data_IF_507026928815
#
_entry.id   IF_507026928815
#
_cell.length_a   1.000
_cell.length_b   1.000
_cell.length_c   1.000
_cell.angle_alpha   90.00
_cell.angle_beta   90.00
_cell.angle_gamma   90.00
#
_symmetry.space_group_name_H-M   'P 1'
#
loop_
_entity.id
_entity.type
_entity.pdbx_description
1 polymer ?
#
# COMPACT_ATOMS: atom_id res chain seq x y z
N UNK A 1 -38.58 -54.24 -53.67
CA UNK A 1 -38.39 -52.75 -53.89
C UNK A 1 -39.75 -52.06 -52.87
N UNK A 2 -39.25 -52.29 -51.76
CA UNK A 2 -39.44 -51.05 -50.62
C UNK A 2 -38.51 -50.59 -49.63
N UNK A 3 -38.15 -49.51 -48.83
CA UNK A 3 -37.79 -48.76 -48.14
C UNK A 3 -37.81 -47.36 -47.83
N UNK A 4 -38.83 -47.31 -46.77
CA UNK A 4 -39.23 -46.11 -46.35
C UNK A 4 -38.32 -45.53 -45.58
N UNK A 5 -37.90 -43.90 -45.80
CA UNK A 5 -38.01 -43.13 -44.29
C UNK A 5 -38.39 -41.88 -44.36
N UNK A 6 -38.69 -41.92 -42.88
CA UNK A 6 -39.87 -40.88 -42.66
C UNK A 6 -38.48 -39.44 -42.41
N UNK A 7 -39.32 -38.01 -42.65
CA UNK A 7 -38.65 -37.09 -41.92
C UNK A 7 -40.06 -36.87 -40.72
N UNK A 8 -39.02 -37.06 -39.67
CA UNK A 8 -39.59 -36.23 -38.57
C UNK A 8 -39.50 -35.12 -37.72
N UNK A 9 -40.00 -34.22 -38.05
CA UNK A 9 -40.14 -33.06 -37.83
C UNK A 9 -40.42 -32.66 -35.71
N UNK A 10 -39.22 -32.87 -35.24
CA UNK A 10 -38.94 -32.92 -33.56
C UNK A 10 -39.69 -31.30 -33.12
N UNK A 11 -40.73 -31.44 -32.78
CA UNK A 11 -40.91 -29.88 -31.88
C UNK A 11 -40.09 -30.09 -30.96
N UNK A 12 -39.58 -28.68 -30.87
CA UNK A 12 -38.56 -28.42 -29.72
C UNK A 12 -39.40 -28.94 -27.80
N UNK A 13 -38.41 -28.91 -27.35
CA UNK A 13 -38.95 -29.57 -25.96
C UNK A 13 -39.51 -28.14 -25.61
N UNK A 14 -40.01 -28.25 -24.08
CA UNK A 14 -40.86 -26.95 -23.48
C UNK A 14 -39.39 -26.44 -22.77
N UNK A 15 -38.53 -27.16 -23.03
CA UNK A 15 -37.03 -26.65 -22.29
C UNK A 15 -36.67 -25.54 -22.71
N UNK A 16 -36.37 -26.24 -24.25
CA UNK A 16 -35.81 -24.84 -25.39
C UNK A 16 -36.96 -23.46 -25.60
N UNK A 17 -37.88 -23.75 -25.54
CA UNK A 17 -38.58 -22.82 -25.70
C UNK A 17 -38.52 -21.42 -24.49
N UNK A 18 -38.10 -22.44 -23.56
CA UNK A 18 -37.99 -21.68 -21.59
C UNK A 18 -36.74 -20.98 -22.12
N UNK A 19 -35.55 -21.51 -22.48
CA UNK A 19 -34.50 -21.29 -22.30
C UNK A 19 -34.08 -19.36 -23.13
N UNK A 20 -35.08 -19.55 -24.67
CA UNK A 20 -34.53 -18.55 -25.54
C UNK A 20 -35.23 -17.12 -25.23
N UNK A 21 -36.76 -17.74 -24.48
CA UNK A 21 -37.07 -16.74 -23.71
C UNK A 21 -36.76 -15.97 -22.42
N UNK A 22 -35.64 -17.00 -21.77
CA UNK A 22 -34.69 -15.82 -20.69
C UNK A 22 -33.93 -15.40 -20.90
N UNK A 23 -33.21 -15.71 -22.56
CA UNK A 23 -31.80 -15.15 -22.76
C UNK A 23 -32.80 -13.73 -23.97
N UNK A 24 -33.84 -14.06 -24.07
CA UNK A 24 -33.79 -12.63 -24.81
C UNK A 24 -34.80 -11.93 -23.54
N UNK A 25 -35.02 -12.09 -21.96
CA UNK A 25 -35.49 -11.28 -21.26
C UNK A 25 -34.07 -9.98 -20.86
N UNK A 26 -33.24 -11.17 -20.97
CA UNK A 26 -31.79 -10.89 -19.78
C UNK A 26 -31.46 -9.50 -21.43
N UNK A 27 -31.41 -9.35 -22.63
CA UNK A 27 -31.45 -8.52 -23.56
C UNK A 27 -32.06 -7.88 -23.54
N UNK A 28 -33.03 -7.53 -23.11
CA UNK A 28 -34.00 -6.12 -23.44
C UNK A 28 -33.33 -5.41 -22.20
N UNK A 29 -32.77 -5.52 -21.04
CA UNK A 29 -33.20 -4.01 -19.67
C UNK A 29 -31.25 -4.71 -19.09
N UNK A 30 -30.83 -4.02 -19.96
CA UNK A 30 -29.27 -3.99 -19.61
C UNK A 30 -29.06 -3.09 -18.56
N UNK A 31 -30.13 -2.52 -17.81
CA UNK A 31 -29.89 -1.61 -16.82
C UNK A 31 -30.70 -2.05 -15.05
N UNK A 32 -30.82 -3.63 -15.80
CA UNK A 32 -31.63 -3.45 -14.01
C UNK A 32 -30.55 -4.78 -13.29
N UNK A 33 -29.26 -4.80 -14.36
CA UNK A 33 -28.29 -5.86 -13.56
C UNK A 33 -26.87 -5.03 -13.19
N UNK A 34 -27.15 -3.58 -13.44
CA UNK A 34 -25.98 -2.68 -13.40
C UNK A 34 -25.98 -2.26 -11.57
N UNK A 35 -26.84 -2.65 -10.64
CA UNK A 35 -26.97 -1.88 -9.08
C UNK A 35 -27.01 -2.80 -7.95
N UNK A 36 -26.16 -3.79 -8.16
CA UNK A 36 -25.27 -4.36 -7.23
C UNK A 36 -24.12 -5.48 -7.69
N UNK A 37 -23.65 -4.95 -8.60
CA UNK A 37 -22.47 -5.05 -8.44
C UNK A 37 -21.25 -4.41 -7.31
N UNK A 38 -20.49 -4.68 -6.09
CA UNK A 38 -20.29 -4.10 -5.14
C UNK A 38 -18.93 -3.39 -6.55
N UNK A 39 -19.07 -1.91 -6.49
CA UNK A 39 -17.90 -1.30 -7.27
C UNK A 39 -16.66 -1.19 -6.42
N UNK A 40 -15.76 -1.53 -6.95
CA UNK A 40 -14.29 -1.08 -6.17
C UNK A 40 -14.63 0.09 -5.14
N UNK A 41 -14.49 0.15 -3.90
CA UNK A 41 -15.63 0.78 -3.66
C UNK A 41 -14.54 2.07 -3.43
N UNK A 42 -14.81 3.19 -3.62
CA UNK A 42 -14.45 4.54 -3.61
C UNK A 42 -14.10 4.72 -2.55
N UNK A 43 -13.10 4.85 -2.06
CA UNK A 43 -12.08 5.06 -0.51
C UNK A 43 -12.90 6.42 0.21
N UNK A 44 -12.92 5.71 1.21
CA UNK A 44 -13.31 7.26 2.35
C UNK A 44 -12.73 8.47 2.01
N UNK A 45 -13.28 9.44 2.25
CA UNK A 45 -12.53 10.88 1.36
C UNK A 45 -11.42 10.90 2.82
N UNK A 46 -9.97 11.05 2.38
CA UNK A 46 -9.05 11.46 3.58
C UNK A 46 -9.15 12.41 3.62
N UNK A 47 -8.79 12.61 5.43
CA UNK A 47 -8.99 13.42 6.37
C UNK A 47 -8.99 15.26 5.97
N UNK A 48 -7.80 14.77 5.16
CA UNK A 48 -7.60 16.47 4.99
C UNK A 48 -8.59 17.04 3.78
N UNK A 49 -9.48 16.06 3.03
CA UNK A 49 -10.32 16.71 2.50
C UNK A 49 -11.65 16.06 2.56
N UNK A 50 -11.83 15.74 4.13
CA UNK A 50 -13.29 15.34 4.40
C UNK A 50 -14.24 16.13 4.45
N UNK A 51 -13.89 17.30 4.53
CA UNK A 51 -15.50 18.55 4.29
C UNK A 51 -15.62 18.83 5.77
N UNK A 52 -15.09 18.35 6.61
CA UNK A 52 -14.96 18.81 7.98
C UNK A 52 -14.48 19.57 8.85
N UNK A 53 -14.86 20.46 9.84
CA UNK A 53 -13.82 21.23 11.13
C UNK A 53 -12.77 20.49 11.31
N UNK A 54 -11.60 20.85 11.36
CA UNK A 54 -10.59 19.75 12.14
C UNK A 54 -10.59 20.87 13.68
N UNK A 55 -10.92 20.10 14.77
CA UNK A 55 -11.11 21.26 16.14
C UNK A 55 -9.50 21.22 16.43
N UNK A 56 -8.61 20.72 16.33
CA UNK A 56 -7.29 20.23 16.73
C UNK A 56 -6.84 19.83 18.20
N UNK A 57 -5.84 19.22 18.36
CA UNK A 57 -4.74 18.01 19.49
C UNK A 57 -5.51 18.38 20.49
N UNK A 58 -5.66 19.67 20.76
CA UNK A 58 -5.86 19.92 22.39
C UNK A 58 -7.85 19.40 22.67
N UNK A 59 -8.03 19.16 21.67
CA UNK A 59 -9.48 18.72 22.24
C UNK A 59 -9.54 16.98 22.66
N UNK A 60 -8.14 16.48 22.21
CA UNK A 60 -8.34 15.33 22.13
C UNK A 60 -7.38 15.20 23.78
N UNK A 61 -6.98 16.03 24.38
CA UNK A 61 -5.28 16.20 25.31
C UNK A 61 -6.04 15.96 26.27
N UNK A 62 -7.14 16.04 26.97
CA UNK A 62 -7.51 15.77 28.50
C UNK A 62 -7.50 14.73 28.78
N UNK A 63 -7.15 14.57 30.76
CA UNK A 63 -6.87 13.35 31.36
C UNK A 63 -7.98 12.85 31.42
N UNK A 64 -9.48 13.10 30.74
CA UNK A 64 -10.52 11.82 30.85
C UNK A 64 -10.82 11.82 29.58
N UNK A 65 -10.42 12.25 28.69
CA UNK A 65 -10.21 11.72 27.14
C UNK A 65 -8.89 10.81 26.95
N UNK A 66 -8.10 11.14 26.30
CA UNK A 66 -6.85 10.67 25.51
C UNK A 66 -5.86 11.15 26.23
N UNK A 67 -5.83 12.07 27.11
CA UNK A 67 -4.40 12.82 27.59
C UNK A 67 -4.07 12.50 29.30
N UNK A 68 -4.57 11.13 29.79
CA UNK A 68 -3.91 10.29 30.56
C UNK A 68 -2.70 10.05 30.43
N UNK A 69 -1.70 10.25 31.90
CA UNK A 69 -0.24 10.14 31.96
C UNK A 69 -0.02 8.61 31.87
N UNK A 70 -1.10 7.91 32.25
CA UNK A 70 -0.99 6.30 32.37
C UNK A 70 -2.24 6.03 31.50
N UNK A 71 -1.74 4.96 30.72
CA UNK A 71 -2.63 4.01 30.22
C UNK A 71 -4.01 3.39 31.29
N UNK A 72 -4.97 3.61 30.93
CA UNK A 72 -6.00 2.89 31.51
C UNK A 72 -6.74 1.75 31.17
N UNK A 73 -6.60 0.76 32.23
CA UNK A 73 -7.44 -0.68 31.80
C UNK A 73 -8.80 -0.72 32.24
N UNK A 74 -9.24 0.34 32.52
CA UNK A 74 -11.09 -0.28 32.82
C UNK A 74 -11.80 0.75 31.57
N UNK A 75 -10.77 0.64 30.41
CA UNK A 75 -11.66 1.16 29.22
C UNK A 75 -11.24 0.59 28.07
N UNK A 76 -11.71 0.57 27.10
CA UNK A 76 -11.48 -0.29 25.73
C UNK A 76 -10.74 0.73 24.78
N UNK A 77 -9.85 1.54 25.59
CA UNK A 77 -9.08 2.62 24.54
C UNK A 77 -8.26 2.37 25.99
N UNK A 78 -6.82 3.27 25.63
CA UNK A 78 -5.76 3.36 26.48
C UNK A 78 -6.19 4.57 27.14
N UNK A 79 -6.22 5.46 26.83
CA UNK A 79 -6.82 7.01 26.87
C UNK A 79 -5.54 7.64 27.29
N UNK A 80 -4.08 7.44 26.80
CA UNK A 80 -3.38 7.96 27.11
C UNK A 80 -2.93 8.44 25.85
N UNK A 81 -3.58 8.15 24.08
CA UNK A 81 -2.84 7.75 23.06
C UNK A 81 -2.03 9.29 22.76
N UNK A 82 -2.78 10.18 23.42
CA UNK A 82 -2.16 12.05 23.22
C UNK A 82 -0.60 11.65 23.85
N UNK A 83 -0.42 11.17 24.98
CA UNK A 83 0.76 11.59 25.28
C UNK A 83 1.84 10.29 24.29
N UNK A 84 1.28 9.21 24.49
CA UNK A 84 2.05 8.49 23.58
C UNK A 84 2.53 9.16 22.04
N UNK A 85 1.46 10.21 21.36
CA UNK A 85 1.89 10.63 20.41
C UNK A 85 2.48 11.71 20.79
N UNK A 86 2.79 12.29 21.37
CA UNK A 86 3.26 13.81 21.69
C UNK A 86 4.56 13.47 22.37
N UNK A 87 5.02 12.26 22.79
CA UNK A 87 6.35 12.33 23.38
C UNK A 87 6.81 11.17 22.44
N UNK A 88 6.45 10.03 21.55
CA UNK A 88 7.50 9.19 20.91
C UNK A 88 7.29 9.29 19.48
N UNK A 89 5.55 9.57 18.78
CA UNK A 89 5.60 10.11 17.75
C UNK A 89 5.98 10.67 17.01
N UNK A 90 6.58 10.23 15.40
CA UNK A 90 7.40 11.29 14.43
C UNK A 90 7.04 12.23 13.99
N UNK A 91 5.22 11.91 13.77
CA UNK A 91 4.15 12.74 13.19
C UNK A 91 3.86 13.87 14.25
N UNK A 92 3.99 14.01 15.33
CA UNK A 92 4.32 15.29 16.22
C UNK A 92 5.47 16.13 16.30
N UNK A 93 6.29 16.01 15.15
CA UNK A 93 7.34 16.65 15.10
C UNK A 93 7.48 16.68 13.70
N UNK A 94 6.50 16.15 13.05
CA UNK A 94 6.55 16.69 11.67
C UNK A 94 6.80 18.09 10.86
N UNK A 95 5.83 19.04 11.73
CA UNK A 95 6.14 20.62 11.13
C UNK A 95 7.56 21.37 11.69
N UNK A 96 8.09 20.76 12.80
CA UNK A 96 9.26 21.12 13.67
C UNK A 96 10.36 21.03 12.47
N UNK A 97 10.47 20.05 11.86
CA UNK A 97 11.13 18.95 10.70
C UNK A 97 11.17 20.00 9.71
N UNK A 98 10.33 20.84 9.12
CA UNK A 98 9.85 22.41 8.04
C UNK A 98 10.95 23.26 8.51
N UNK A 99 11.20 23.41 9.65
CA UNK A 99 11.92 24.84 10.43
C UNK A 99 13.49 24.72 10.41
N UNK A 100 13.76 23.50 10.47
CA UNK A 100 15.17 23.00 10.44
C UNK A 100 16.04 23.96 9.48
N UNK A 101 17.32 23.81 9.02
CA UNK A 101 17.85 24.37 8.10
C UNK A 101 18.33 23.72 6.57
N UNK A 102 18.16 22.23 7.27
CA UNK A 102 17.92 21.19 5.79
C UNK A 102 16.51 21.61 5.05
N UNK A 103 14.84 22.02 5.89
CA UNK A 103 14.07 22.02 5.22
C UNK A 103 14.23 23.67 4.30
N UNK A 104 15.14 25.17 4.94
CA UNK A 104 15.07 25.86 4.52
C UNK A 104 15.76 26.07 3.43
N UNK A 105 16.71 25.49 3.05
CA UNK A 105 17.74 25.05 1.89
C UNK A 105 16.69 24.49 1.17
N UNK A 106 15.42 23.19 1.26
CA UNK A 106 15.22 22.75 0.16
C UNK A 106 14.14 24.24 -0.34
N UNK A 107 12.99 24.66 0.56
CA UNK A 107 12.72 25.84 0.10
C UNK A 107 13.47 26.88 -0.66
N UNK A 108 14.39 26.92 -0.30
CA UNK A 108 15.29 28.39 -1.06
C UNK A 108 15.89 27.42 -2.61
N UNK A 109 15.71 26.37 -2.53
CA UNK A 109 16.63 25.73 -3.79
C UNK A 109 14.93 25.17 -4.64
N UNK A 110 13.83 25.51 -4.30
CA UNK A 110 12.49 24.88 -4.78
C UNK A 110 11.89 26.50 -5.08
N UNK A 111 12.32 27.93 -4.93
CA UNK A 111 12.32 28.74 -4.66
C UNK A 111 10.55 29.19 -4.11
N UNK A 112 10.41 28.75 -3.25
CA UNK A 112 9.83 29.29 -1.59
C UNK A 112 10.13 30.24 -0.69
N UNK A 113 8.92 30.92 0.07
CA UNK A 113 9.64 31.44 0.55
C UNK A 113 10.05 30.98 1.99
N UNK A 114 9.98 29.95 2.70
CA UNK A 114 9.86 29.39 3.54
C UNK A 114 9.24 27.54 3.26
N UNK A 115 9.60 26.55 4.40
CA UNK A 115 8.57 25.55 4.31
C UNK A 115 7.80 25.38 4.81
N UNK A 116 7.22 25.89 5.97
CA UNK A 116 6.96 26.06 7.36
C UNK A 116 5.65 26.23 6.81
N UNK A 117 5.61 26.99 6.14
CA UNK A 117 4.54 27.44 4.68
C UNK A 117 3.78 27.81 4.19
N UNK A 118 4.47 26.55 3.40
CA UNK A 118 4.07 26.13 2.14
C UNK A 118 3.60 24.61 2.08
N UNK A 119 2.00 25.25 1.44
CA UNK A 119 1.53 24.01 1.20
C UNK A 119 1.85 22.71 0.77
N UNK A 120 2.70 22.72 -0.03
CA UNK A 120 3.87 21.57 -1.16
C UNK A 120 4.30 20.47 0.27
N UNK A 121 5.08 21.46 1.78
CA UNK A 121 5.46 20.83 2.28
C UNK A 121 4.35 20.67 3.25
N UNK A 122 3.36 21.17 3.95
CA UNK A 122 2.28 20.81 5.08
C UNK A 122 1.84 20.15 4.80
N UNK A 123 1.62 19.85 3.59
CA UNK A 123 0.33 18.33 2.93
C UNK A 123 0.75 17.11 3.50
N UNK A 124 2.16 16.83 3.77
CA UNK A 124 2.67 15.68 4.71
C UNK A 124 3.32 15.62 5.94
N UNK A 125 3.94 17.37 6.20
CA UNK A 125 4.31 17.21 7.69
C UNK A 125 3.45 18.02 8.53
N UNK A 126 2.17 18.62 8.37
CA UNK A 126 1.16 18.92 8.81
C UNK A 126 -0.67 18.49 8.74
N UNK A 127 -1.24 18.40 9.34
CA UNK A 127 -2.91 18.48 9.63
C UNK A 127 -3.22 19.80 8.76
N UNK A 128 -2.91 19.67 7.24
CA UNK A 128 -2.83 21.15 6.47
C UNK A 128 -4.29 21.31 5.77
N UNK A 129 -5.52 21.27 6.56
CA UNK A 129 -6.99 21.81 5.96
C UNK A 129 -6.67 22.97 5.28
N UNK A 130 -7.91 23.45 4.95
CA UNK A 130 -7.87 24.76 4.61
C UNK A 130 -8.49 25.74 6.28
N UNK A 131 -8.11 26.49 5.90
CA UNK A 131 -7.66 27.81 7.51
C UNK A 131 -9.30 28.04 7.70
N UNK A 132 -10.35 27.91 6.88
CA UNK A 132 -11.76 28.41 7.13
C UNK A 132 -12.35 27.02 8.16
N UNK A 133 -11.89 26.04 7.70
CA UNK A 133 -12.00 24.13 8.52
C UNK A 133 -11.28 24.11 9.88
N UNK A 134 -10.49 25.20 9.95
CA UNK A 134 -9.39 25.19 11.44
C UNK A 134 -10.40 25.58 12.39
N UNK A 135 -10.18 24.38 13.86
CA UNK A 135 -11.36 24.81 14.98
C UNK A 135 -10.73 25.52 15.42
N UNK A 136 -11.45 26.13 16.81
CA UNK A 136 -10.60 26.95 18.07
C UNK A 136 -9.50 26.88 18.54
N UNK A 137 -9.20 25.44 18.63
CA UNK A 137 -8.23 24.33 19.47
C UNK A 137 -6.69 23.89 18.30
N UNK A 138 -7.02 24.22 17.38
CA UNK A 138 -6.17 23.80 15.75
C UNK A 138 -5.02 24.68 16.37
N UNK A 139 -3.98 23.95 16.12
CA UNK A 139 -2.69 24.39 15.62
C UNK A 139 -2.12 23.92 14.53
N UNK A 140 -1.62 24.54 13.63
CA UNK A 140 -0.93 23.92 12.55
C UNK A 140 0.60 23.02 13.14
N UNK A 141 1.03 23.55 14.05
CA UNK A 141 2.43 23.53 14.17
C UNK A 141 2.53 22.19 15.31
N UNK A 142 0.93 21.50 15.54
CA UNK A 142 1.19 20.36 15.93
C UNK A 142 1.16 19.28 15.34
N UNK A 143 1.58 19.50 14.06
CA UNK A 143 2.33 18.59 13.37
C UNK A 143 1.06 17.70 12.50
N UNK A 144 1.78 16.39 12.11
CA UNK A 144 0.78 15.61 11.65
C UNK A 144 -0.24 14.64 13.13
N UNK A 145 -1.33 15.82 13.31
CA UNK A 145 -2.26 15.47 14.50
C UNK A 145 -3.35 14.51 14.50
N UNK A 146 -4.12 14.10 15.35
CA UNK A 146 -5.08 12.79 15.50
C UNK A 146 -5.72 12.94 14.18
N UNK A 147 -6.40 14.42 14.04
CA UNK A 147 -7.50 14.85 12.87
C UNK A 147 -7.16 14.42 11.55
N UNK A 148 -5.51 14.33 11.17
CA UNK A 148 -5.15 14.19 10.28
C UNK A 148 -5.14 12.56 9.56
N UNK A 149 -5.54 12.13 10.73
CA UNK A 149 -5.31 10.60 10.79
C UNK A 149 -6.96 10.00 10.92
N UNK A 150 -7.67 10.45 11.85
CA UNK A 150 -9.05 10.40 12.05
C UNK A 150 -10.15 10.89 11.61
N UNK A 151 -9.39 11.97 10.68
CA UNK A 151 -10.88 12.76 10.24
C UNK A 151 -11.14 14.25 11.24
N UNK A 152 -11.78 15.48 10.74
CA UNK A 152 -12.19 16.47 11.50
C UNK A 152 -13.46 16.28 12.52
N UNK A 153 -12.85 16.30 13.53
CA UNK A 153 -13.59 16.00 14.68
C UNK A 153 -15.00 16.38 15.31
N UNK A 154 -15.47 17.34 13.65
CA UNK A 154 -16.41 18.45 14.83
C UNK A 154 -17.94 17.33 15.25
N UNK A 155 -18.09 16.70 13.95
CA UNK A 155 -19.26 15.50 14.06
C UNK A 155 -19.24 14.74 14.84
N UNK A 156 -17.64 13.90 15.13
CA UNK A 156 -17.73 12.75 15.83
C UNK A 156 -16.89 12.84 16.91
N UNK A 157 -16.51 13.90 17.29
CA UNK A 157 -15.86 13.96 18.70
C UNK A 157 -16.70 13.85 19.72
N UNK A 158 -18.10 14.19 19.90
CA UNK A 158 -19.02 14.15 21.00
C UNK A 158 -19.65 12.97 20.81
N UNK A 159 -20.00 12.30 19.77
CA UNK A 159 -20.73 10.83 19.63
C UNK A 159 -20.04 9.99 19.42
N UNK A 160 -18.73 9.69 19.47
CA UNK A 160 -17.55 8.61 20.20
C UNK A 160 -17.70 8.40 21.43
N UNK A 161 -18.23 9.18 22.52
CA UNK A 161 -18.29 8.92 23.85
C UNK A 161 -19.58 8.03 24.15
N UNK A 162 -20.66 8.09 23.68
CA UNK A 162 -21.83 7.44 23.23
C UNK A 162 -21.53 6.14 23.26
N UNK A 163 -22.14 5.23 24.27
CA UNK A 163 -21.69 3.71 24.60
C UNK A 163 -22.79 3.03 22.93
N UNK A 164 -24.21 3.56 22.89
CA UNK A 164 -24.89 2.95 21.80
C UNK A 164 -24.59 3.89 20.50
N UNK A 165 -23.64 4.39 19.99
CA UNK A 165 -23.34 5.01 19.04
C UNK A 165 -22.67 3.70 17.87
N UNK A 166 -23.02 3.35 17.17
CA UNK A 166 -21.63 2.25 16.21
C UNK A 166 -20.63 2.69 15.50
N UNK A 167 -20.09 1.90 14.95
CA UNK A 167 -18.98 2.43 14.19
C UNK A 167 -19.47 2.93 12.67
N UNK A 168 -20.74 2.46 12.35
CA UNK A 168 -21.51 3.07 11.36
C UNK A 168 -21.26 3.95 11.20
N UNK A 169 -22.25 4.92 12.27
CA UNK A 169 -22.31 5.94 12.33
C UNK A 169 -21.10 6.97 12.53
N UNK A 170 -20.63 6.59 13.34
CA UNK A 170 -19.40 7.10 13.49
C UNK A 170 -18.34 8.16 11.88
N UNK A 171 -18.44 6.51 11.23
CA UNK A 171 -17.81 6.45 10.01
C UNK A 171 -19.02 7.67 9.27
N UNK A 172 -19.91 7.53 9.03
CA UNK A 172 -21.14 8.60 8.65
C UNK A 172 -20.97 10.11 9.33
N UNK A 173 -20.81 10.56 10.61
CA UNK A 173 -19.81 11.19 11.34
C UNK A 173 -18.44 11.89 11.02
N UNK A 174 -17.69 11.43 10.09
CA UNK A 174 -16.46 11.57 9.30
C UNK A 174 -15.18 11.11 10.15
N UNK A 175 -15.62 10.08 10.69
CA UNK A 175 -14.59 9.17 11.19
C UNK A 175 -13.70 8.68 10.66
N UNK A 176 -12.56 8.72 10.37
CA UNK A 176 -12.17 8.08 9.31
C UNK A 176 -11.76 6.45 10.01
N UNK A 177 -12.12 5.18 9.21
CA UNK A 177 -11.89 3.58 9.25
C UNK A 177 -10.66 3.44 9.77
N UNK A 178 -9.27 4.14 10.31
CA UNK A 178 -8.11 3.75 10.16
C UNK A 178 -7.87 2.42 10.84
N UNK A 179 -9.08 1.49 11.20
CA UNK A 179 -8.57 -0.12 11.39
C UNK A 179 -8.63 -0.58 10.30
N UNK A 180 -9.22 -0.29 9.32
CA UNK A 180 -9.39 -1.36 8.21
C UNK A 180 -8.62 -1.13 7.15
N UNK A 181 -7.69 -2.19 6.84
CA UNK A 181 -6.21 -2.80 6.48
C UNK A 181 -6.48 -1.42 4.78
N UNK A 182 -7.57 -1.51 4.34
CA UNK A 182 -7.56 -1.05 2.69
C UNK A 182 -7.33 0.77 3.21
N UNK A 183 -8.29 1.22 4.05
CA UNK A 183 -8.88 2.52 4.22
C UNK A 183 -7.44 3.15 5.18
N UNK A 184 -6.47 2.16 5.73
CA UNK A 184 -5.46 2.63 6.99
C UNK A 184 -4.23 2.29 5.35
N UNK A 185 -3.95 1.27 4.76
CA UNK A 185 -3.05 1.67 4.00
C UNK A 185 -3.20 3.30 2.83
N UNK A 186 -4.59 3.17 2.13
CA UNK A 186 -4.79 4.55 1.80
C UNK A 186 -4.49 5.98 2.60
N UNK A 187 -4.53 5.95 3.49
CA UNK A 187 -4.06 7.07 4.49
C UNK A 187 -2.92 7.37 4.83
N UNK A 188 -1.88 6.16 4.71
CA UNK A 188 -0.80 6.11 5.61
C UNK A 188 0.10 6.35 3.55
N UNK A 189 -0.41 5.89 2.42
CA UNK A 189 0.09 5.93 1.33
C UNK A 189 0.17 7.50 0.61
N UNK A 190 -1.08 8.06 1.11
CA UNK A 190 -1.48 9.42 0.56
C UNK A 190 -0.02 11.11 0.95
N UNK A 191 0.80 10.38 1.88
CA UNK A 191 1.78 11.50 1.97
C UNK A 191 3.22 9.85 2.28
N UNK A 192 2.80 9.19 2.15
CA UNK A 192 4.32 7.90 2.37
C UNK A 192 4.81 7.57 1.14
N UNK A 193 3.64 7.22 0.22
CA UNK A 193 4.14 7.14 -1.33
C UNK A 193 3.20 8.42 -1.93
N UNK A 194 2.31 8.96 -1.84
CA UNK A 194 1.85 10.28 -2.80
C UNK A 194 0.38 9.48 -3.25
N UNK A 195 -0.25 10.49 -3.54
CA UNK A 195 -1.47 10.69 -4.74
C UNK A 195 -1.30 11.65 -5.81
N UNK A 196 -2.16 11.66 -6.07
CA UNK A 196 -2.15 12.96 -7.89
C UNK A 196 -2.18 14.03 -7.01
N UNK A 197 -2.81 14.72 -5.73
CA UNK A 197 -2.04 16.31 -5.31
C UNK A 197 -0.87 16.42 -4.18
N UNK A 198 -0.24 15.49 -4.00
CA UNK A 198 0.65 15.05 -3.15
C UNK A 198 1.56 13.83 -3.73
N UNK A 199 3.11 14.70 -3.86
CA UNK A 199 3.87 13.97 -4.27
C UNK A 199 4.91 14.37 -3.67
N UNK A 200 6.26 13.64 -3.37
CA UNK A 200 8.03 13.92 -3.40
C UNK A 200 8.17 13.85 -4.51
N UNK A 201 7.69 14.63 -5.62
CA UNK A 201 8.50 15.01 -6.90
C UNK A 201 9.71 14.81 -7.39
N UNK A 202 10.68 14.60 -8.28
CA UNK A 202 12.11 13.97 -8.37
C UNK A 202 12.32 15.96 -8.29
N UNK A 203 11.75 16.92 -8.21
CA UNK A 203 12.13 18.57 -7.91
C UNK A 203 12.01 18.54 -6.44
N UNK A 204 11.26 18.33 -5.81
CA UNK A 204 11.68 17.91 -4.36
C UNK A 204 12.72 17.43 -3.81
N UNK A 205 12.82 15.86 -4.60
CA UNK A 205 13.94 15.21 -3.83
C UNK A 205 15.26 15.58 -4.55
N UNK A 206 15.35 16.29 -5.89
CA UNK A 206 16.66 17.60 -6.71
C UNK A 206 16.86 18.29 -5.38
N UNK A 207 15.56 19.07 -4.85
CA UNK A 207 15.80 20.18 -3.75
C UNK A 207 16.82 19.53 -2.13
N UNK A 208 16.55 18.45 -2.20
CA UNK A 208 17.24 17.88 -1.10
C UNK A 208 16.38 16.95 -0.08
N UNK A 209 15.07 16.76 -0.58
CA UNK A 209 13.94 16.17 0.44
C UNK A 209 14.39 14.48 0.07
N UNK A 210 14.60 13.75 1.08
CA UNK A 210 14.80 12.09 0.84
C UNK A 210 13.65 11.34 0.06
N UNK A 211 14.17 10.10 -0.26
CA UNK A 211 13.30 9.54 -1.05
C UNK A 211 12.58 8.61 0.01
N UNK A 212 11.27 8.24 -0.34
CA UNK A 212 10.16 7.78 0.83
C UNK A 212 10.44 6.49 0.66
N UNK A 213 10.48 5.58 1.58
CA UNK A 213 10.39 4.29 2.16
C UNK A 213 9.02 3.92 2.69
N UNK A 214 8.46 3.04 2.17
CA UNK A 214 7.48 2.68 2.82
C UNK A 214 6.57 1.66 3.16
N UNK A 215 6.43 0.21 4.00
CA UNK A 215 5.53 -0.84 3.73
C UNK A 215 4.26 -0.57 5.28
N UNK A 216 3.60 -1.00 4.71
CA UNK A 216 2.45 -0.51 5.86
C UNK A 216 2.22 -1.26 7.06
N UNK A 217 2.63 -2.60 6.90
CA UNK A 217 2.85 -3.50 8.27
C UNK A 217 4.10 -2.80 9.19
N UNK A 218 4.85 -3.21 8.29
CA UNK A 218 6.93 -2.88 9.16
C UNK A 218 6.31 -1.34 9.47
N UNK A 219 5.87 0.21 9.34
CA UNK A 219 5.67 1.23 9.77
C UNK A 219 4.63 1.21 10.85
N UNK A 220 3.65 0.47 10.67
CA UNK A 220 2.83 0.59 11.71
C UNK A 220 3.13 -0.07 13.25
N UNK A 221 4.70 -1.57 13.02
CA UNK A 221 4.63 -1.96 13.82
C UNK A 221 6.11 -0.93 14.59
N UNK A 222 6.71 -0.08 13.77
CA UNK A 222 7.60 0.83 14.17
C UNK A 222 6.78 2.21 14.96
N UNK A 223 5.52 2.10 14.67
CA UNK A 223 4.60 3.26 14.94
C UNK A 223 4.52 3.15 16.55
N UNK A 224 5.32 3.92 17.14
CA UNK A 224 4.79 4.04 18.67
C UNK A 224 2.81 3.31 19.04
N UNK A 225 2.72 2.04 19.35
CA UNK A 225 0.95 1.70 19.42
C UNK A 225 0.56 2.92 20.23
N UNK A 226 -0.56 3.64 19.67
CA UNK A 226 -1.26 4.25 20.76
C UNK A 226 -2.80 3.74 20.20
N UNK A 227 -3.07 1.95 20.16
CA UNK A 227 -3.66 1.71 20.07
C UNK A 227 -3.89 -0.09 20.90
N UNK A 228 -4.74 -0.85 21.23
CA UNK A 228 -4.60 -2.05 21.97
C UNK A 228 -4.82 -2.97 21.13
N UNK A 229 -4.10 -4.09 20.62
CA UNK A 229 -4.80 -5.11 19.68
C UNK A 229 -5.23 -6.52 20.41
N UNK A 230 -6.26 -6.32 21.76
CA UNK A 230 -6.29 -7.49 22.64
C UNK A 230 -7.70 -7.59 21.44
N UNK A 231 -7.92 -9.28 22.58
CA UNK A 231 -8.91 -10.06 21.87
C UNK A 231 -10.98 -9.51 21.58
N UNK A 232 -10.78 -8.46 22.45
CA UNK A 232 -11.57 -7.67 22.32
C UNK A 232 -11.47 -6.75 21.06
N UNK A 233 -10.49 -5.61 20.75
CA UNK A 233 -10.52 -5.02 19.40
C UNK A 233 -10.11 -5.82 17.96
N UNK A 234 -9.64 -7.23 18.21
CA UNK A 234 -9.78 -8.25 17.54
C UNK A 234 -11.13 -8.53 17.02
N UNK A 235 -11.87 -9.47 18.16
CA UNK A 235 -13.74 -9.14 18.02
C UNK A 235 -14.30 -8.16 17.45
N UNK A 236 -14.25 -7.19 18.26
CA UNK A 236 -14.88 -5.92 17.71
C UNK A 236 -14.31 -5.53 16.43
N UNK A 237 -13.28 -5.53 15.95
CA UNK A 237 -13.08 -4.47 14.78
C UNK A 237 -12.97 -5.72 13.23
N UNK A 238 -12.43 -6.91 13.80
CA UNK A 238 -12.57 -7.78 12.50
C UNK A 238 -11.09 -8.07 12.26
N UNK A 239 -10.40 -7.26 12.78
CA UNK A 239 -9.23 -6.80 11.48
C UNK A 239 -8.71 -7.99 11.10
N UNK A 240 -8.16 -8.46 9.97
CA UNK A 240 -6.88 -9.64 9.51
C UNK A 240 -5.90 -9.53 10.42
N UNK A 241 -5.43 -11.09 10.75
CA UNK A 241 -3.97 -11.30 11.20
C UNK A 241 -3.37 -10.52 10.39
N UNK A 242 -1.70 -10.21 11.34
CA UNK A 242 -0.92 -9.64 10.90
C UNK A 242 -0.74 -9.73 8.80
N UNK A 243 -0.60 -11.12 8.59
CA UNK A 243 0.06 -11.45 7.18
C UNK A 243 -1.83 -10.74 6.13
N UNK A 244 -2.86 -11.10 6.52
CA UNK A 244 -4.27 -10.53 6.20
C UNK A 244 -3.42 -8.45 5.77
N UNK A 245 -3.08 -8.29 7.34
CA UNK A 245 -3.19 -6.84 7.10
C UNK A 245 -2.02 -6.66 6.19
N UNK A 246 -0.65 -6.91 5.99
CA UNK A 246 0.66 -7.01 5.10
C UNK A 246 -0.36 -7.43 3.37
N UNK A 247 -1.23 -8.24 3.11
CA UNK A 247 -1.71 -8.84 1.92
C UNK A 247 -2.60 -7.44 1.19
N UNK A 248 -3.24 -7.25 2.14
CA UNK A 248 -3.54 -5.97 1.52
C UNK A 248 -3.40 -4.87 1.44
N UNK A 249 -1.99 -4.46 2.83
CA UNK A 249 -1.34 -3.43 2.42
C UNK A 249 -0.82 -2.93 0.65
N UNK A 250 0.55 -4.90 0.34
CA UNK A 250 0.77 -4.59 -0.60
C UNK A 250 0.09 -4.89 -1.90
N UNK A 251 -1.05 -5.31 -1.88
CA UNK A 251 -2.18 -5.17 -3.24
C UNK A 251 -2.59 -3.84 -3.45
N UNK A 252 -3.03 -2.80 -1.97
CA UNK A 252 -3.44 -1.65 -2.18
C UNK A 252 -2.12 -0.76 -2.51
N UNK A 253 -0.94 -1.14 -2.19
CA UNK A 253 -0.15 -0.20 -2.86
C UNK A 253 0.55 -0.12 -4.13
N UNK A 254 0.47 -1.27 -4.83
CA UNK A 254 0.48 -1.49 -5.97
C UNK A 254 -0.34 -1.17 -6.82
N UNK A 255 -2.19 -1.19 -6.42
CA UNK A 255 -2.80 -0.60 -6.98
C UNK A 255 -2.80 0.98 -7.07
N UNK A 256 -2.27 1.65 -5.92
CA UNK A 256 -2.13 3.06 -6.01
C UNK A 256 -1.33 3.53 -6.84
N UNK A 257 0.24 2.62 -6.76
CA UNK A 257 1.27 3.06 -7.46
C UNK A 257 0.69 3.12 -9.14
N UNK A 258 -0.53 2.25 -9.64
CA UNK A 258 -0.64 1.97 -11.11
C UNK A 258 -1.71 3.68 -11.36
N UNK A 259 -2.13 3.95 -9.82
CA UNK A 259 -3.09 5.52 -10.06
C UNK A 259 -1.51 6.47 -10.60
N UNK A 260 -0.88 6.31 -9.38
CA UNK A 260 0.37 7.31 -10.03
C UNK A 260 0.97 7.14 -11.21
N UNK A 261 1.45 6.02 -11.52
CA UNK A 261 1.84 5.73 -12.80
C UNK A 261 1.03 6.57 -14.26
N UNK A 262 -0.08 6.36 -14.32
CA UNK A 262 -1.67 6.92 -15.09
C UNK A 262 -1.21 8.39 -14.70
N UNK A 263 -1.38 9.29 -14.01
CA UNK A 263 -1.91 10.94 -13.34
C UNK A 263 -0.18 11.43 -14.29
N UNK A 264 0.99 10.86 -13.46
CA UNK A 264 2.28 10.86 -14.11
C UNK A 264 3.03 10.79 -15.44
N UNK A 265 2.63 9.61 -15.94
CA UNK A 265 3.41 9.05 -16.87
C UNK A 265 2.70 9.17 -18.45
N UNK A 266 1.12 9.26 -17.85
CA UNK A 266 0.24 8.90 -18.80
C UNK A 266 -0.75 10.25 -19.28
N UNK A 267 -1.09 10.94 -17.96
CA UNK A 267 -2.25 12.24 -18.18
C UNK A 267 -1.27 13.28 -18.24
N UNK A 268 -0.19 13.50 -17.78
CA UNK A 268 0.70 14.88 -17.90
C UNK A 268 1.07 15.37 -19.16
N UNK A 269 0.96 16.34 -19.25
CA UNK A 269 1.38 16.81 -20.59
C UNK A 269 2.70 17.90 -21.07
N UNK A 270 3.59 17.03 -19.70
CA UNK A 270 4.91 17.88 -19.70
C UNK A 270 5.95 16.61 -20.52
N UNK A 271 6.83 17.39 -21.10
CA UNK A 271 7.93 17.00 -22.18
C UNK A 271 8.48 15.91 -21.54
N UNK A 272 9.39 16.29 -20.30
CA UNK A 272 9.92 15.58 -18.91
C UNK A 272 8.96 14.27 -18.43
N UNK A 273 8.94 13.18 -18.53
CA UNK A 273 8.36 12.52 -17.29
C UNK A 273 8.51 12.52 -15.30
N UNK A 274 7.65 12.31 -14.83
CA UNK A 274 8.05 12.53 -13.36
C UNK A 274 9.20 11.40 -13.46
N UNK A 275 10.30 11.84 -12.97
CA UNK A 275 11.11 10.62 -12.79
C UNK A 275 11.21 10.09 -11.68
N UNK A 276 10.56 10.63 -10.17
CA UNK A 276 10.64 10.07 -8.95
C UNK A 276 9.56 8.62 -9.14
N UNK A 277 9.02 8.58 -10.45
CA UNK A 277 8.11 7.19 -11.09
C UNK A 277 9.27 6.31 -11.50
N UNK A 278 10.27 6.71 -11.41
CA UNK A 278 11.43 5.37 -12.08
C UNK A 278 12.24 5.11 -10.58
N UNK A 279 13.15 3.90 -10.94
CA UNK A 279 13.87 3.40 -9.94
C UNK A 279 15.47 4.74 -9.94
N UNK A 280 15.14 5.07 -8.38
CA UNK A 280 16.09 6.46 -8.37
C UNK A 280 17.69 5.77 -8.93
N UNK A 281 18.04 4.24 -8.19
CA UNK A 281 18.82 3.80 -8.30
C UNK A 281 19.25 3.07 -9.95
N UNK A 282 18.64 3.07 -10.33
CA UNK A 282 19.01 2.82 -12.16
C UNK A 282 20.00 4.51 -12.21
N UNK A 283 19.67 5.07 -12.09
CA UNK A 283 20.46 6.10 -12.29
C UNK A 283 21.49 6.70 -11.30
N UNK A 284 21.16 6.86 -9.95
CA UNK A 284 21.66 7.51 -8.91
C UNK A 284 22.72 6.51 -8.19
N UNK A 285 24.02 6.20 -9.55
CA UNK A 285 25.33 5.49 -9.27
C UNK A 285 26.28 5.81 -9.53
N UNK A 286 27.58 5.80 -8.75
CA UNK A 286 29.08 5.40 -9.86
C UNK A 286 28.52 5.08 -11.01
N UNK A 287 29.18 6.07 -12.27
CA UNK A 287 29.00 5.71 -13.61
C UNK A 287 30.14 4.84 -13.92
N UNK A 288 30.63 4.28 -12.57
CA UNK A 288 32.06 3.16 -13.27
C UNK A 288 31.75 1.90 -12.53
N UNK A 289 30.34 1.92 -11.95
CA UNK A 289 29.76 0.61 -11.09
C UNK A 289 29.02 -0.35 -12.33
N UNK A 290 29.50 -1.13 -12.77
CA UNK A 290 29.22 -2.07 -14.26
C UNK A 290 28.16 -3.46 -13.51
N UNK A 291 27.02 -2.51 -12.86
CA UNK A 291 26.17 -3.37 -11.94
C UNK A 291 24.65 -3.75 -12.92
N UNK A 292 24.14 -3.71 -13.96
CA UNK A 292 23.18 -3.88 -15.02
C UNK A 292 23.62 -5.38 -14.95
N UNK A 293 22.24 -5.91 -14.83
CA UNK A 293 22.41 -7.84 -15.12
C UNK A 293 20.58 -7.70 -15.48
N UNK A 294 20.07 -8.51 -16.46
CA UNK A 294 18.95 -8.64 -16.38
C UNK A 294 18.27 -9.60 -15.49
N UNK A 295 17.55 -9.32 -14.89
CA UNK A 295 16.07 -10.29 -13.52
C UNK A 295 15.42 -10.63 -14.31
N UNK A 296 14.30 -11.29 -13.88
CA UNK A 296 13.19 -11.94 -13.77
C UNK A 296 12.22 -10.50 -14.02
N UNK A 297 12.16 -9.82 -13.67
CA UNK A 297 11.24 -8.73 -13.69
C UNK A 297 11.48 -7.74 -14.77
N UNK A 298 12.77 -7.95 -15.36
CA UNK A 298 13.50 -7.10 -16.46
C UNK A 298 14.46 -7.62 -17.60
N UNK A 299 13.89 -8.43 -17.79
CA UNK A 299 13.85 -9.05 -18.89
C UNK A 299 13.52 -8.83 -19.94
N UNK A 300 13.53 -8.30 -21.10
CA UNK A 300 13.57 -7.66 -22.57
C UNK A 300 13.39 -6.15 -22.53
N UNK A 301 13.82 -5.14 -20.95
CA UNK A 301 14.68 -4.14 -21.23
C UNK A 301 16.17 -4.03 -21.40
N UNK A 302 16.55 -2.89 -22.09
CA UNK A 302 17.46 -2.49 -22.98
C UNK A 302 18.26 -1.82 -21.72
N UNK A 303 20.14 -2.20 -21.93
CA UNK A 303 20.77 -1.60 -20.94
C UNK A 303 20.76 0.13 -20.90
N UNK A 304 21.04 0.95 -20.14
CA UNK A 304 20.52 2.25 -19.76
C UNK A 304 19.19 2.81 -20.04
N UNK A 305 18.36 2.10 -20.30
CA UNK A 305 16.54 2.16 -20.47
C UNK A 305 16.09 2.80 -19.13
N UNK A 306 16.11 3.59 -18.14
CA UNK A 306 15.37 3.98 -16.99
C UNK A 306 14.26 3.45 -16.39
N UNK A 307 14.42 2.71 -15.51
CA UNK A 307 13.51 1.02 -15.10
C UNK A 307 12.48 1.94 -14.59
N UNK A 308 11.19 1.94 -14.55
CA UNK A 308 10.12 2.11 -13.46
C UNK A 308 10.53 1.14 -12.42
N UNK A 309 10.24 2.01 -11.35
CA UNK A 309 10.07 2.14 -9.71
C UNK A 309 9.14 0.94 -9.44
N UNK A 310 9.65 -0.88 -9.85
CA UNK A 310 8.80 -2.02 -9.53
C UNK A 310 8.73 -2.38 -8.06
N UNK A 311 9.48 -1.84 -6.89
CA UNK A 311 9.06 -2.12 -5.72
C UNK A 311 7.75 -2.16 -4.82
N UNK A 312 6.59 -1.33 -5.78
CA UNK A 312 5.51 -1.42 -5.24
C UNK A 312 4.47 -2.26 -6.06
N UNK A 313 5.19 -3.10 -6.81
CA UNK A 313 4.58 -4.49 -7.25
C UNK A 313 5.41 -5.71 -6.89
N UNK A 314 6.42 -5.90 -6.45
CA UNK A 314 7.19 -7.08 -6.21
C UNK A 314 6.65 -8.46 -5.42
N UNK A 315 5.38 -7.84 -4.71
CA UNK A 315 4.99 -9.22 -4.29
C UNK A 315 3.42 -9.37 -5.05
N UNK A 316 3.37 -8.83 -5.78
CA UNK A 316 2.24 -9.52 -6.77
C UNK A 316 1.85 -10.50 -6.99
N UNK A 317 3.30 -10.86 -7.88
CA UNK A 317 3.14 -12.64 -8.59
C UNK A 317 3.26 -13.61 -7.08
N UNK A 318 4.24 -13.19 -5.85
CA UNK A 318 3.84 -14.40 -5.09
C UNK A 318 2.78 -14.72 -4.70
N UNK A 319 2.14 -13.51 -4.42
CA UNK A 319 0.58 -13.16 -3.29
C UNK A 319 -0.46 -14.11 -4.75
N UNK A 320 -0.44 -13.64 -5.44
CA UNK A 320 -1.15 -14.21 -6.58
C UNK A 320 -0.88 -15.86 -7.12
N UNK A 321 0.23 -16.27 -6.70
CA UNK A 321 0.64 -17.72 -6.69
C UNK A 321 0.66 -18.34 -5.17
N UNK A 322 0.32 -17.66 -4.18
CA UNK A 322 -0.30 -18.49 -3.00
C UNK A 322 -1.79 -18.58 -2.96
N UNK A 323 -1.64 -17.51 -3.30
CA UNK A 323 -3.36 -17.60 -3.50
C UNK A 323 -4.39 -17.85 -4.84
N UNK A 324 -3.70 -18.75 -5.67
CA UNK A 324 -4.09 -19.11 -6.73
C UNK A 324 -5.25 -18.63 -7.62
N UNK A 325 -4.92 -17.68 -7.87
CA UNK A 325 -5.32 -16.60 -9.12
C UNK A 325 -5.04 -17.24 -10.52
N UNK A 326 -5.75 -17.28 -11.09
CA UNK A 326 -6.06 -17.49 -12.78
C UNK A 326 -5.21 -17.04 -13.29
N UNK A 327 -4.75 -15.41 -13.10
CA UNK A 327 -3.64 -14.51 -13.93
C UNK A 327 -2.75 -14.53 -13.40
N UNK A 328 -2.44 -15.20 -12.31
CA UNK A 328 -0.95 -15.02 -11.65
C UNK A 328 0.48 -15.89 -12.20
N UNK A 329 0.11 -16.16 -13.56
CA UNK A 329 1.13 -16.43 -14.49
C UNK A 329 1.08 -15.13 -15.08
N UNK A 330 0.48 -14.24 -15.77
CA UNK A 330 0.23 -13.33 -16.63
C UNK A 330 0.95 -11.72 -15.64
N UNK A 331 1.36 -11.75 -14.26
CA UNK A 331 1.89 -11.04 -13.53
C UNK A 331 3.15 -10.50 -14.54
N UNK A 332 4.15 -11.36 -14.11
CA UNK A 332 5.74 -10.85 -14.63
C UNK A 332 5.61 -10.54 -16.03
N UNK A 333 5.40 -10.98 -17.29
CA UNK A 333 4.91 -10.46 -18.58
C UNK A 333 4.08 -9.18 -18.34
N UNK A 334 2.95 -8.91 -17.51
CA UNK A 334 2.70 -7.50 -17.59
C UNK A 334 3.61 -6.56 -16.93
N UNK A 335 4.07 -6.78 -15.72
CA UNK A 335 4.96 -6.11 -15.26
C UNK A 335 6.28 -5.35 -16.58
N UNK A 336 7.36 -6.78 -16.82
CA UNK A 336 7.79 -6.55 -18.31
C UNK A 336 7.47 -5.35 -19.38
N UNK A 337 6.41 -5.70 -19.70
CA UNK A 337 5.69 -5.03 -20.50
C UNK A 337 5.32 -3.58 -19.87
N UNK A 338 4.95 -3.21 -18.54
CA UNK A 338 4.52 -1.73 -18.35
C UNK A 338 6.02 -1.26 -18.56
N UNK A 339 7.15 -2.17 -18.07
CA UNK A 339 8.21 -0.89 -17.71
C UNK A 339 8.83 -1.12 -19.11
N UNK A 340 8.40 -1.70 -20.37
CA UNK A 340 8.98 -1.55 -21.59
C UNK A 340 8.40 -0.33 -22.58
N UNK A 341 6.94 -0.14 -21.84
CA UNK A 341 5.77 0.66 -22.65
C UNK A 341 5.76 2.13 -22.02
N UNK A 342 6.83 1.96 -21.03
CA UNK A 342 7.37 3.80 -20.03
C UNK A 342 7.97 4.45 -21.10
N UNK A 343 8.12 4.03 -22.28
CA UNK A 343 9.47 4.50 -22.70
C UNK A 343 8.70 4.45 -24.17
N UNK A 344 7.97 4.21 -25.11
CA UNK A 344 7.16 4.53 -26.09
C UNK A 344 5.78 4.95 -26.29
N UNK A 345 5.24 4.64 -25.56
CA UNK A 345 3.69 5.66 -26.28
C UNK A 345 3.02 6.00 -24.82
N UNK A 346 2.41 7.18 -24.71
CA UNK A 346 1.01 7.01 -23.12
C UNK A 346 0.12 6.06 -23.62
N UNK A 347 -0.62 6.21 -24.94
CA UNK A 347 -1.66 5.01 -25.34
C UNK A 347 -1.22 3.80 -24.98
N UNK A 348 -0.12 2.56 -25.34
CA UNK A 348 -0.15 1.56 -24.54
C UNK A 348 0.55 1.64 -23.59
N UNK A 349 1.31 2.64 -22.60
CA UNK A 349 1.38 2.48 -21.29
C UNK A 349 -0.32 2.32 -20.65
N UNK A 350 -1.09 3.37 -21.11
CA UNK A 350 -2.22 3.51 -20.43
C UNK A 350 -3.28 1.67 -20.60
N UNK A 351 -2.73 1.07 -22.15
CA UNK A 351 -3.35 0.20 -21.56
C UNK A 351 -2.54 -0.92 -21.35
N UNK A 352 -1.29 -1.12 -21.00
CA UNK A 352 -1.07 -1.77 -19.97
C UNK A 352 -1.34 -1.94 -18.66
N UNK A 353 -1.15 -0.58 -17.90
CA UNK A 353 -1.56 0.16 -16.93
C UNK A 353 -3.29 -0.75 -16.49
N UNK A 354 -3.85 -0.60 -17.55
CA UNK A 354 -5.60 -1.18 -17.33
C UNK A 354 -5.26 -3.04 -16.89
N UNK A 355 -4.10 -3.56 -18.08
CA UNK A 355 -4.01 -4.71 -18.23
C UNK A 355 -3.34 -5.38 -16.59
N UNK A 356 -2.50 -4.62 -15.88
CA UNK A 356 -1.53 -5.16 -14.69
C UNK A 356 -2.99 -4.71 -13.44
N UNK A 357 -3.74 -3.49 -13.71
CA UNK A 357 -4.72 -3.56 -12.96
C UNK A 357 -6.32 -4.69 -12.49
N UNK A 358 -6.35 -5.41 -13.71
CA UNK A 358 -7.23 -6.58 -13.59
C UNK A 358 -6.12 -7.12 -13.12
N UNK A 359 -5.52 -7.77 -13.20
CA UNK A 359 -4.42 -8.55 -12.46
C UNK A 359 -4.17 -8.46 -11.10
N UNK A 360 -4.27 -6.88 -10.76
CA UNK A 360 -3.84 -6.83 -9.11
C UNK A 360 -5.66 -6.90 -8.78
N UNK A 361 -6.59 -6.53 -9.53
CA UNK A 361 -7.94 -6.96 -8.62
C UNK A 361 -8.49 -8.15 -8.54
N UNK A 362 -8.03 -9.30 -9.78
CA UNK A 362 -8.38 -10.82 -9.34
C UNK A 362 -7.66 -10.51 -8.23
N UNK A 363 -6.60 -10.70 -7.94
CA UNK A 363 -5.56 -10.67 -6.80
C UNK A 363 -6.16 -10.53 -5.57
N UNK A 364 -6.80 -8.71 -5.37
CA UNK A 364 -7.14 -8.28 -4.43
C UNK A 364 -8.77 -9.26 -3.90
N UNK A 365 -9.43 -9.64 -4.93
CA UNK A 365 -10.71 -10.40 -4.67
C UNK A 365 -10.68 -11.65 -4.07
N UNK A 366 -9.26 -12.43 -4.78
CA UNK A 366 -9.26 -13.48 -4.36
C UNK A 366 -8.55 -13.30 -2.58
N UNK A 367 -7.52 -12.59 -2.47
CA UNK A 367 -7.06 -11.90 -0.93
C UNK A 367 -8.37 -12.30 0.03
N UNK A 368 -9.51 -11.07 -0.57
CA UNK A 368 -10.14 -10.87 0.64
C UNK A 368 -11.36 -12.63 0.80
N UNK A 369 -11.34 -13.38 -0.30
CA UNK A 369 -12.40 -14.79 0.25
C UNK A 369 -11.46 -15.84 0.87
N UNK A 370 -10.26 -15.32 0.95
CA UNK A 370 -9.02 -16.43 0.91
C UNK A 370 -8.51 -16.14 2.67
N UNK A 371 -9.16 -14.88 3.24
CA UNK A 371 -8.62 -14.61 4.45
C UNK A 371 -7.71 -15.32 5.67
N UNK A 372 -7.33 -16.28 5.56
CA UNK A 372 -6.27 -17.16 6.29
C UNK A 372 -5.33 -18.18 6.04
N UNK A 373 -5.82 -18.42 4.16
CA UNK A 373 -4.75 -19.68 3.79
C UNK A 373 -3.10 -19.66 3.45
N UNK A 374 -3.17 -18.48 3.12
CA UNK A 374 -1.88 -18.08 2.78
C UNK A 374 -0.80 -19.11 3.73
N UNK A 375 0.21 -19.74 2.79
CA UNK A 375 1.42 -20.60 3.42
C UNK A 375 2.26 -19.81 3.77
N UNK A 376 2.31 -18.90 4.88
CA UNK A 376 3.65 -17.61 5.34
C UNK A 376 5.14 -18.50 5.31
N UNK A 377 5.08 -19.64 5.20
CA UNK A 377 6.57 -20.85 5.07
C UNK A 377 6.39 -20.77 3.36
N UNK A 378 6.21 -21.07 2.62
CA UNK A 378 5.93 -21.18 1.57
C UNK A 378 5.86 -19.90 0.80
N UNK A 379 5.38 -18.64 0.74
CA UNK A 379 5.75 -17.67 0.46
C UNK A 379 7.11 -16.62 0.96
N UNK A 380 7.57 -17.33 1.95
CA UNK A 380 9.13 -16.53 2.68
C UNK A 380 9.78 -17.10 1.81
N UNK A 381 9.87 -19.04 1.91
CA UNK A 381 10.50 -19.41 0.82
C UNK A 381 10.53 -18.97 -0.48
N UNK A 382 9.44 -18.70 -1.46
CA UNK A 382 9.89 -18.07 -2.30
C UNK A 382 10.17 -16.54 -2.41
N UNK A 383 10.23 -15.74 -1.52
CA UNK A 383 10.59 -14.31 -1.33
C UNK A 383 12.08 -14.45 -1.79
N UNK A 384 12.49 -15.29 -0.73
CA UNK A 384 13.83 -15.98 0.05
C UNK A 384 14.90 -15.92 -1.19
N UNK A 385 14.28 -17.32 -2.11
CA UNK A 385 14.43 -17.73 -3.71
C UNK A 385 14.90 -16.75 -4.64
N UNK A 386 13.67 -15.60 -5.07
CA UNK A 386 13.94 -14.80 -5.99
C UNK A 386 14.90 -13.54 -5.40
N UNK A 387 14.78 -13.21 -4.23
CA UNK A 387 16.00 -12.74 -3.64
C UNK A 387 17.39 -13.11 -4.14
N UNK A 388 17.79 -14.62 -3.39
CA UNK A 388 18.99 -15.14 -3.60
C UNK A 388 19.36 -15.48 -5.14
N UNK A 389 18.02 -15.35 -6.36
CA UNK A 389 18.48 -15.47 -7.41
C UNK A 389 18.74 -14.26 -8.18
N UNK A 390 18.62 -13.12 -7.53
CA UNK A 390 19.01 -11.37 -7.99
C UNK A 390 17.23 -10.71 -8.91
N UNK A 391 15.84 -11.56 -8.40
CA UNK A 391 15.07 -10.70 -9.28
C UNK A 391 14.85 -9.54 -8.36
N UNK A 392 14.74 -9.12 -6.74
CA UNK A 392 14.82 -8.14 -6.27
C UNK A 392 16.00 -7.40 -6.44
N UNK A 393 17.22 -6.96 -7.18
CA UNK A 393 18.30 -6.39 -7.27
C UNK A 393 18.36 -5.18 -7.24
N UNK A 394 17.40 -4.29 -7.51
CA UNK A 394 17.07 -2.43 -7.45
C UNK A 394 16.73 -2.50 -5.64
N UNK A 395 17.72 -1.45 -5.24
CA UNK A 395 17.66 -1.15 -3.90
C UNK A 395 16.36 -1.59 -2.74
N UNK A 396 15.24 -0.36 -4.15
CA UNK A 396 13.95 -0.10 -2.99
C UNK A 396 12.99 -1.56 -3.56
N UNK A 397 13.71 -2.72 -4.59
CA UNK A 397 12.40 -3.88 -4.53
C UNK A 397 13.60 -4.72 -3.41
N UNK A 398 14.78 -4.68 -2.89
CA UNK A 398 15.70 -5.41 -1.88
C UNK A 398 14.83 -5.14 -0.63
N UNK A 399 14.96 -3.67 -0.44
CA UNK A 399 14.40 -3.12 0.83
C UNK A 399 12.82 -3.75 0.89
N UNK A 400 12.16 -3.81 0.13
CA UNK A 400 10.74 -4.05 0.30
C UNK A 400 10.87 -5.90 0.67
N UNK A 401 12.22 -6.55 -0.31
CA UNK A 401 12.11 -8.01 0.15
C UNK A 401 12.36 -8.15 1.38
N UNK A 402 13.83 -7.66 1.72
CA UNK A 402 13.99 -6.97 3.58
C UNK A 402 12.88 -7.08 4.85
N UNK A 403 12.21 -6.27 4.51
CA UNK A 403 10.63 -5.83 5.29
C UNK A 403 9.73 -6.64 5.30
N UNK A 404 9.60 -7.70 3.92
CA UNK A 404 8.87 -8.90 3.74
C UNK A 404 8.88 -10.16 4.53
N UNK A 405 10.38 -9.74 4.03
CA UNK A 405 11.13 -11.34 4.66
C UNK A 405 11.21 -11.16 6.31
N UNK A 406 11.14 -10.19 6.93
CA UNK A 406 11.63 -10.16 8.32
C UNK A 406 10.21 -10.25 9.12
N UNK A 407 9.22 -9.32 8.33
CA UNK A 407 7.48 -9.90 9.13
C UNK A 407 7.30 -11.26 8.52
N UNK A 408 7.46 -11.84 7.57
CA UNK A 408 7.55 -13.61 7.42
C UNK A 408 7.92 -14.31 8.47
N UNK A 409 9.32 -13.83 9.09
CA UNK A 409 10.26 -14.88 9.94
C UNK A 409 9.34 -14.58 11.18
N UNK A 410 9.03 -13.28 11.45
CA UNK A 410 8.25 -12.74 12.64
C UNK A 410 6.79 -13.84 12.95
N UNK A 411 6.09 -13.65 12.01
CA UNK A 411 4.64 -13.99 11.96
C UNK A 411 4.87 -16.15 11.93
N UNK A 412 5.96 -16.69 11.24
CA UNK A 412 6.11 -17.93 11.30
C UNK A 412 7.08 -19.00 12.64
N UNK A 413 7.52 -17.57 13.50
CA UNK A 413 8.15 -17.82 14.84
C UNK A 413 9.59 -18.65 14.05
N UNK A 414 9.88 -17.82 13.24
CA UNK A 414 11.72 -18.27 12.79
C UNK A 414 12.29 -17.30 12.83
N UNK A 415 12.24 -15.81 13.49
CA UNK A 415 12.70 -15.10 14.11
C UNK A 415 14.08 -15.82 14.40
N UNK A 416 14.28 -15.98 15.92
CA UNK A 416 15.14 -16.52 16.39
C UNK A 416 16.58 -17.18 15.94
N UNK A 417 15.81 -18.71 15.20
CA UNK A 417 16.77 -19.48 14.34
C UNK A 417 17.76 -19.05 13.43
N UNK A 418 16.60 -17.69 12.65
CA UNK A 418 16.86 -16.84 11.53
C UNK A 418 17.92 -15.42 11.58
N UNK A 419 17.71 -15.06 12.87
CA UNK A 419 18.59 -14.02 13.44
C UNK A 419 19.66 -13.33 12.26
N UNK A 420 20.76 -14.56 12.85
CA UNK A 420 21.93 -13.97 12.29
C UNK A 420 22.13 -13.71 10.76
N UNK A 421 21.16 -14.73 9.81
CA UNK A 421 21.18 -14.71 8.37
C UNK A 421 20.39 -13.44 8.13
N UNK A 422 19.02 -13.10 8.63
CA UNK A 422 18.21 -11.84 8.37
C UNK A 422 19.29 -10.41 8.85
N UNK A 423 19.61 -10.27 9.74
CA UNK A 423 20.78 -9.53 10.42
C UNK A 423 21.84 -8.97 9.36
N UNK A 424 22.54 -9.89 8.42
CA UNK A 424 23.51 -10.27 7.26
C UNK A 424 22.57 -9.50 5.92
N UNK A 425 21.43 -10.05 5.92
CA UNK A 425 20.55 -9.26 4.85
C UNK A 425 19.89 -7.69 5.31
N UNK A 426 19.91 -6.88 6.26
CA UNK A 426 20.11 -5.79 6.54
C UNK A 426 20.71 -5.24 6.36
N UNK A 427 22.05 -5.87 7.26
CA UNK A 427 23.89 -5.23 6.55
C UNK A 427 23.80 -4.81 5.14
N UNK A 428 23.49 -5.62 4.39
CA UNK A 428 23.52 -5.24 3.02
C UNK A 428 22.61 -3.97 2.23
N UNK A 429 21.62 -3.63 3.12
CA UNK A 429 20.89 -2.61 2.63
C UNK A 429 21.24 -0.86 3.75
N UNK A 430 21.88 -1.19 4.45
CA UNK A 430 22.36 0.17 5.24
C UNK A 430 22.43 1.23 4.98
N UNK A 431 22.92 1.49 3.60
CA UNK A 431 23.40 2.53 2.78
C UNK A 431 23.01 2.53 2.12
N UNK A 432 22.25 3.13 1.01
CA UNK A 432 21.60 3.17 -0.70
C UNK A 432 22.58 3.52 -1.26
N UNK A 433 23.56 4.20 -0.70
CA UNK A 433 24.88 5.16 -1.73
C UNK A 433 25.85 3.98 -1.85
N UNK A 434 25.96 2.98 -1.26
CA UNK A 434 27.32 1.84 -1.13
C UNK A 434 26.56 0.66 -1.43
N UNK A 435 25.14 0.71 -1.85
CA UNK A 435 24.00 -0.37 -2.31
C UNK A 435 25.01 -1.69 -3.34
N UNK A 436 25.36 -3.07 -2.61
CA UNK A 436 25.61 -3.78 -3.78
C UNK A 436 24.80 -5.12 -4.31
N UNK A 437 24.54 -5.08 -4.86
CA UNK A 437 22.76 -6.10 -5.33
C UNK A 437 23.50 -7.59 -4.86
N UNK A 438 24.90 -8.03 -5.93
CA UNK A 438 25.51 -9.21 -5.15
C UNK A 438 25.67 -9.51 -3.51
N UNK A 439 25.65 -8.63 -2.85
CA UNK A 439 25.85 -8.88 -1.53
C UNK A 439 24.36 -8.98 -0.89
N UNK A 440 23.44 -8.49 -1.60
CA UNK A 440 22.17 -8.54 -1.01
C UNK A 440 21.55 -9.64 -1.39
N UNK A 441 21.84 -10.45 -2.26
CA UNK A 441 21.18 -11.21 -3.17
C UNK A 441 22.60 -13.25 -2.68
N UNK A 442 23.52 -12.88 -1.70
CA UNK A 442 24.43 -13.35 -1.01
C UNK A 442 23.77 -13.70 0.30
N UNK A 443 23.38 -13.05 0.71
CA UNK A 443 22.84 -12.55 2.44
C UNK A 443 21.56 -13.36 2.37
N UNK A 444 20.79 -13.11 1.00
CA UNK A 444 19.03 -13.73 1.06
C UNK A 444 19.47 -15.34 1.14
N UNK A 445 20.57 -15.54 0.29
CA UNK A 445 20.97 -16.93 0.14
C UNK A 445 21.11 -17.86 1.24
N UNK A 446 22.06 -17.15 1.85
CA UNK A 446 22.16 -17.40 3.59
C UNK A 446 20.96 -17.81 4.62
N UNK A 447 20.44 -16.81 4.11
CA UNK A 447 18.58 -16.71 4.77
C UNK A 447 18.30 -17.93 4.16
N UNK A 448 17.78 -17.88 3.19
CA UNK A 448 17.00 -19.20 2.28
C UNK A 448 17.65 -20.64 3.12
N UNK A 449 19.14 -21.09 3.09
CA UNK A 449 19.47 -22.02 3.64
C UNK A 449 19.50 -22.32 4.88
N UNK A 450 19.14 -20.88 6.28
CA UNK A 450 19.09 -21.54 7.52
C UNK A 450 16.77 -21.57 7.52
N UNK A 451 16.06 -21.52 6.87
CA UNK A 451 15.44 -22.20 6.43
C UNK A 451 14.76 -23.15 6.36
N UNK A 452 13.52 -24.13 7.69
CA UNK A 452 13.17 -25.18 7.67
C UNK A 452 13.27 -25.69 6.05
N UNK A 453 13.39 -27.01 5.68
CA UNK A 453 13.29 -27.91 4.57
C UNK A 453 11.71 -28.00 4.14
N UNK A 454 11.30 -28.09 3.04
CA UNK A 454 10.12 -28.54 2.44
C UNK A 454 9.77 -29.74 2.97
N UNK A 455 10.77 -30.89 3.18
CA UNK A 455 10.17 -31.88 3.44
C UNK A 455 9.61 -32.35 4.39
N UNK A 456 8.57 -31.64 5.66
CA UNK A 456 7.73 -31.93 6.17
C UNK A 456 6.02 -31.38 6.15
N UNK A 457 5.72 -31.31 5.11
CA UNK A 457 4.33 -30.70 4.81
C UNK A 457 3.10 -31.39 4.07
N UNK A 458 3.55 -32.81 3.85
CA UNK A 458 2.44 -33.68 3.58
C UNK A 458 1.40 -34.47 4.93
N UNK A 459 1.73 -34.03 6.26
CA UNK A 459 0.95 -35.02 6.57
C UNK A 459 0.18 -34.27 7.93
N UNK A 460 -0.41 -33.14 7.95
CA UNK A 460 -1.49 -32.57 8.51
C UNK A 460 -1.99 -31.09 7.54
N UNK A 461 -3.04 -31.62 6.78
CA UNK A 461 -3.42 -30.86 6.17
C UNK A 461 -5.18 -31.45 6.37
#
# INVERSE_FOLDING_TARGET
MDMMSHTSFKRPSRLALRLTALIALIAAHPGLWAENQPSLSAHSALPQHDGYVHLGVASCASSVCHGAMLERTSTTVLQNEYVTWTRHDHHADAYNTLLTDASKRMATNLGLPNAHEADLCLDCHADNVPSAMRGPEFDISDGVGCEACHGGSETWAALHTVDTVTAGELRQAGLYPAHDPVEATALCLSCHLGNEDKLATHRIMGAGHPRLSFELVTFLELLPPHWERDDEYLARKRAPDLLGQWVQGQLTTAKSSLGLLRTHLVDSNTTLPELAMFDCHACHHAMSDQRWQPSKLTIGVEPGTPRLNLAYFAFVEPLAQSLQTSGGADIVPALRALNQSAHVSPEQLSDILNAVGELIDETISAAHQVNDRIDGIALLHRIAEESALGTYRDYSLAEQAAMAMNLLLEREALWEQSRPAMQAVFASLMNEEQYQPDSFAGAAKVLLEALPGDEGRTEER
#
